data_IF_366776269668
#
_entry.id   IF_366776269668
#
_cell.length_a   1.000
_cell.length_b   1.000
_cell.length_c   1.000
_cell.angle_alpha   90.00
_cell.angle_beta   90.00
_cell.angle_gamma   90.00
#
_symmetry.space_group_name_H-M   'P 1'
#
loop_
_entity.id
_entity.type
_entity.pdbx_description
1 polymer ?
#
# COMPACT_ATOMS: atom_id res chain seq x y z
N UNK A 1 -2.80 0.43 21.98
CA UNK A 1 -2.57 -0.44 20.68
C UNK A 1 -1.35 -0.42 20.17
N UNK A 2 -0.91 -1.42 20.22
CA UNK A 2 0.86 -1.81 19.44
C UNK A 2 0.77 -1.49 17.99
N UNK A 3 1.56 -0.78 17.88
CA UNK A 3 1.82 0.33 16.45
C UNK A 3 1.52 -0.89 15.48
N UNK A 4 2.25 -2.19 15.40
CA UNK A 4 2.41 -3.52 14.18
C UNK A 4 0.67 -3.78 13.88
N UNK A 5 -0.12 -3.29 14.67
CA UNK A 5 -1.60 -3.97 14.33
C UNK A 5 -2.66 -2.90 13.78
N UNK A 6 -2.11 -1.49 14.23
CA UNK A 6 -2.38 -0.65 13.16
C UNK A 6 -1.64 -0.33 12.11
N UNK A 7 -0.37 -0.74 11.81
CA UNK A 7 0.18 -0.96 10.18
C UNK A 7 -0.33 -1.79 9.48
N UNK A 8 -0.69 -3.12 10.04
CA UNK A 8 -1.31 -3.93 9.21
C UNK A 8 -2.79 -3.82 8.67
N UNK A 9 -3.45 -2.64 9.25
CA UNK A 9 -5.04 -2.12 9.00
C UNK A 9 -4.78 -1.03 7.60
N UNK A 10 -3.66 -0.41 8.20
CA UNK A 10 -3.08 0.98 6.95
C UNK A 10 -2.96 -0.01 5.69
N UNK A 11 -2.31 -0.85 6.02
CA UNK A 11 -1.80 -1.56 4.71
C UNK A 11 -3.05 -2.37 3.91
N UNK A 12 -3.90 -3.03 4.72
CA UNK A 12 -4.89 -3.55 3.92
C UNK A 12 -6.11 -2.56 3.45
N UNK A 13 -5.79 -1.80 4.12
CA UNK A 13 -6.80 -0.32 3.71
C UNK A 13 -6.27 0.43 2.35
N UNK A 14 -5.13 0.69 2.22
CA UNK A 14 -4.84 1.15 1.37
C UNK A 14 -4.53 -0.17 -0.06
N UNK A 15 -4.16 -0.75 0.45
CA UNK A 15 -4.87 -2.00 -1.15
C UNK A 15 -6.17 -2.61 -1.02
N UNK A 16 -7.35 -2.28 -0.60
CA UNK A 16 -8.72 -2.07 -0.62
C UNK A 16 -8.71 -0.72 -1.87
N UNK A 17 -8.28 0.11 -0.92
CA UNK A 17 -8.37 1.34 -1.92
C UNK A 17 -7.63 1.32 -3.13
N UNK A 18 -6.95 0.69 -3.15
CA UNK A 18 -5.88 0.64 -4.96
C UNK A 18 -6.96 -0.31 -5.45
N UNK A 19 -7.25 -1.37 -5.21
CA UNK A 19 -8.08 -2.02 -5.66
C UNK A 19 -9.92 -1.48 -6.15
N UNK A 20 -9.98 -0.79 -5.51
CA UNK A 20 -11.44 0.20 -5.73
C UNK A 20 -11.53 0.95 -6.87
N UNK A 21 -9.88 2.04 -7.00
CA UNK A 21 -9.77 2.79 -7.71
C UNK A 21 -9.75 2.01 -9.36
N UNK A 22 -8.88 0.95 -9.08
CA UNK A 22 -8.26 0.77 -10.31
C UNK A 22 -9.71 -0.81 -11.07
N UNK A 23 -10.57 -0.83 -10.02
CA UNK A 23 -11.55 -1.70 -10.74
C UNK A 23 -11.04 -3.20 -10.67
N UNK A 24 -10.09 -3.32 -9.70
CA UNK A 24 -9.56 -4.89 -9.54
C UNK A 24 -9.67 -5.85 -8.38
N UNK A 25 -9.38 -7.05 -8.23
CA UNK A 25 -9.64 -7.32 -7.10
C UNK A 25 -8.32 -7.17 -6.17
N UNK A 26 -8.45 -7.78 -5.28
CA UNK A 26 -7.35 -7.07 -3.75
C UNK A 26 -6.14 -7.90 -4.17
N UNK A 27 -6.58 -9.89 -4.61
CA UNK A 27 -5.70 -10.70 -4.88
C UNK A 27 -4.31 -10.18 -5.74
N UNK A 28 -4.81 -9.38 -6.92
CA UNK A 28 -4.34 -9.12 -7.95
C UNK A 28 -3.45 -7.75 -7.67
N UNK A 29 -3.75 -7.07 -6.84
CA UNK A 29 -3.23 -6.19 -6.35
C UNK A 29 -2.30 -6.34 -5.21
N UNK A 30 -2.30 -7.30 -4.23
CA UNK A 30 -1.28 -7.75 -3.86
C UNK A 30 -0.37 -8.60 -4.20
N UNK A 31 -0.36 -9.12 -5.49
CA UNK A 31 0.18 -10.19 -6.42
C UNK A 31 1.35 -9.18 -7.16
N UNK A 32 0.41 -8.00 -7.57
CA UNK A 32 1.47 -7.20 -8.08
C UNK A 32 2.36 -6.32 -7.64
N UNK A 33 1.95 -5.99 -6.15
CA UNK A 33 2.83 -5.11 -4.97
C UNK A 33 4.48 -6.48 -4.49
N UNK A 34 3.61 -7.34 -4.57
CA UNK A 34 4.37 -8.61 -3.83
C UNK A 34 5.25 -7.83 -2.31
N UNK A 35 5.91 -8.92 -2.03
CA UNK A 35 6.29 -8.91 -0.65
C UNK A 35 7.29 -7.58 -0.54
N UNK A 36 8.24 -7.18 -1.21
CA UNK A 36 9.08 -6.05 -0.98
C UNK A 36 8.04 -4.68 -0.77
N UNK A 37 7.15 -4.37 -1.78
CA UNK A 37 6.64 -3.43 -2.13
C UNK A 37 5.63 -3.23 -0.49
N UNK A 38 5.22 -4.23 -0.39
CA UNK A 38 4.38 -4.53 0.53
C UNK A 38 4.81 -4.04 2.03
N UNK A 39 6.28 -4.53 2.48
CA UNK A 39 7.10 -4.50 3.11
C UNK A 39 7.24 -2.37 3.46
N UNK A 40 7.54 -1.94 2.00
CA UNK A 40 8.12 -0.76 2.18
C UNK A 40 7.00 0.30 2.65
N UNK A 41 5.83 -0.19 2.55
CA UNK A 41 4.55 0.45 2.74
C UNK A 41 4.23 0.53 3.93
N UNK A 42 4.29 -1.17 4.41
CA UNK A 42 4.78 -1.59 6.52
C UNK A 42 5.96 -0.62 7.01
N UNK A 43 6.97 0.06 6.36
CA UNK A 43 7.83 0.41 7.20
C UNK A 43 7.73 1.87 7.66
N UNK A 44 7.31 2.08 8.91
CA UNK A 44 7.16 3.43 9.39
C UNK A 44 8.21 4.61 9.86
N UNK A 45 8.93 3.59 8.95
CA UNK A 45 10.38 4.75 8.93
C UNK A 45 10.94 5.18 7.33
N UNK A 46 9.82 4.82 6.78
CA UNK A 46 9.66 5.80 5.42
C UNK A 46 8.71 6.86 5.06
N UNK A 47 9.51 7.41 4.36
CA UNK A 47 8.24 8.75 4.21
C UNK A 47 7.00 8.40 3.90
N UNK A 48 6.89 7.51 2.53
CA UNK A 48 5.81 6.53 2.19
C UNK A 48 4.47 6.38 2.75
N UNK A 49 5.14 5.94 4.34
CA UNK A 49 3.83 5.85 5.37
C UNK A 49 2.84 6.97 5.69
N UNK A 50 3.81 8.10 5.75
CA UNK A 50 3.38 9.31 5.70
C UNK A 50 2.53 10.14 4.41
N UNK A 51 2.43 9.58 3.67
CA UNK A 51 2.45 10.16 2.13
C UNK A 51 0.53 9.72 2.72
N UNK A 52 -0.29 10.68 1.55
CA UNK A 52 -1.52 10.55 1.44
C UNK A 52 -1.65 9.79 0.33
N UNK A 53 -2.81 8.23 0.58
CA UNK A 53 -3.14 7.40 -0.55
C UNK A 53 -3.26 7.71 -1.74
N UNK A 54 -3.74 8.93 -2.01
CA UNK A 54 -3.58 9.31 -3.98
C UNK A 54 -2.59 9.72 -4.68
N UNK A 55 -1.48 10.02 -3.53
CA UNK A 55 0.07 9.91 -4.16
C UNK A 55 0.81 8.79 -4.22
N UNK A 56 0.21 7.73 -3.01
CA UNK A 56 0.52 6.16 -2.84
C UNK A 56 0.12 5.52 -4.07
N UNK A 57 -0.79 5.77 -4.75
CA UNK A 57 -1.68 5.38 -5.77
C UNK A 57 -1.37 6.07 -7.30
N UNK A 58 -0.84 6.82 -7.19
CA UNK A 58 0.01 7.33 -8.14
C UNK A 58 1.41 6.61 -8.25
N UNK A 59 2.14 6.68 -7.22
CA UNK A 59 3.38 5.63 -7.58
C UNK A 59 3.07 4.00 -7.90
N UNK A 60 1.89 3.71 -7.46
CA UNK A 60 1.93 2.21 -8.18
C UNK A 60 1.35 2.45 -9.36
N UNK A 61 0.75 3.16 -10.14
CA UNK A 61 0.27 3.45 -11.18
C UNK A 61 1.69 3.84 -12.17
N UNK A 62 2.07 4.72 -11.94
CA UNK A 62 4.04 4.84 -12.11
C UNK A 62 4.76 3.79 -11.75
N UNK A 63 4.12 2.46 -11.02
CA UNK A 63 5.19 1.54 -11.13
C UNK A 63 6.46 1.77 -10.07
N UNK A 64 6.53 3.20 -9.63
CA UNK A 64 7.80 4.02 -8.82
C UNK A 64 7.51 3.87 -7.47
N UNK A 65 6.88 2.79 -6.58
CA UNK A 65 7.08 2.00 -5.33
C UNK A 65 8.34 1.57 -4.84
N UNK A 66 9.57 1.86 -5.69
CA UNK A 66 10.66 1.71 -5.29
C UNK A 66 11.42 2.36 -4.35
#
# INVERSE_FOLDING_TARGET
MKQKQNDLFYTCSLIDYIAKKTKNVRADIVNQLGKERIEKIDDYNSSLYYENPSYIFTCYEENKMI
#
